data_IF_678361677220
#
_entry.id   IF_678361677220
#
_cell.length_a   1.000
_cell.length_b   1.000
_cell.length_c   1.000
_cell.angle_alpha   90.00
_cell.angle_beta   90.00
_cell.angle_gamma   90.00
#
_symmetry.space_group_name_H-M   'P 1'
#
loop_
_entity.id
_entity.type
_entity.pdbx_description
1 polymer ?
#
# COMPACT_ATOMS: atom_id res chain seq x y z
N UNK A 1 -7.12 5.28 12.80
CA UNK A 1 -5.54 4.50 12.73
C UNK A 1 -4.60 5.45 11.89
N UNK A 2 -3.23 5.29 12.41
CA UNK A 2 -2.06 6.33 12.46
C UNK A 2 -1.43 5.57 10.94
N UNK A 3 -0.96 4.72 11.08
CA UNK A 3 -0.50 4.23 9.76
C UNK A 3 -1.26 2.53 9.28
N UNK A 4 -0.32 2.27 8.46
CA UNK A 4 -0.59 0.89 7.52
C UNK A 4 0.50 0.42 7.94
N UNK A 5 0.53 -1.45 7.61
CA UNK A 5 1.56 -2.70 7.74
C UNK A 5 1.28 -3.06 6.39
N UNK A 6 2.46 -3.20 5.51
CA UNK A 6 2.30 -3.72 4.03
C UNK A 6 2.99 -4.68 4.07
N UNK A 7 3.17 -5.95 3.26
CA UNK A 7 3.95 -6.92 2.54
C UNK A 7 3.83 -6.66 1.15
N UNK A 8 5.20 -6.67 0.75
CA UNK A 8 5.73 -6.89 -0.87
C UNK A 8 7.00 -7.68 -1.02
N UNK A 9 6.29 -8.16 -2.06
CA UNK A 9 7.48 -9.41 -2.96
C UNK A 9 7.55 -8.96 -3.93
N UNK A 10 8.70 -9.50 -4.82
CA UNK A 10 8.87 -9.24 -5.97
C UNK A 10 8.04 -10.23 -6.67
N UNK A 11 7.95 -11.26 -6.22
CA UNK A 11 6.81 -12.69 -6.78
C UNK A 11 6.28 -13.04 -5.95
N UNK A 12 5.12 -12.75 -5.90
CA UNK A 12 3.96 -12.92 -4.70
C UNK A 12 3.70 -14.86 -4.38
N UNK A 13 3.91 -15.00 -5.89
CA UNK A 13 3.39 -16.64 -6.46
C UNK A 13 4.20 -17.13 -5.87
N UNK A 14 5.70 -17.18 -5.64
CA UNK A 14 7.16 -17.85 -4.73
C UNK A 14 6.70 -17.38 -3.76
N UNK A 15 6.52 -16.84 -2.81
CA UNK A 15 7.03 -16.13 -1.38
C UNK A 15 6.56 -17.61 -0.70
N UNK A 16 7.62 -17.89 0.24
CA UNK A 16 7.67 -19.23 1.16
C UNK A 16 6.50 -18.98 2.27
N UNK A 17 6.33 -17.74 2.74
CA UNK A 17 5.31 -17.35 3.19
C UNK A 17 4.12 -16.51 2.67
N UNK A 18 2.89 -16.46 2.92
CA UNK A 18 1.95 -15.14 2.68
C UNK A 18 2.27 -14.16 1.59
N UNK A 19 2.24 -15.13 0.13
CA UNK A 19 2.15 -14.74 -1.08
C UNK A 19 0.93 -13.86 -1.43
N UNK A 20 0.00 -14.88 -1.07
CA UNK A 20 -1.26 -14.35 -1.56
C UNK A 20 -1.62 -12.89 -1.10
N UNK A 21 -1.22 -12.74 0.35
CA UNK A 21 -1.34 -10.95 0.50
C UNK A 21 -0.33 -9.79 0.40
N UNK A 22 0.41 -10.72 -0.20
CA UNK A 22 1.48 -10.00 -0.58
C UNK A 22 1.42 -8.99 -2.03
N UNK A 23 2.17 -7.73 -1.93
CA UNK A 23 1.92 -6.81 -2.75
C UNK A 23 2.81 -7.11 -3.92
N UNK A 24 2.59 -7.28 -5.27
CA UNK A 24 3.67 -6.83 -6.21
C UNK A 24 4.25 -5.41 -5.96
N UNK A 25 5.66 -5.22 -6.17
CA UNK A 25 6.42 -4.28 -6.49
C UNK A 25 5.76 -2.86 -7.01
N UNK A 26 5.02 -3.30 -8.01
CA UNK A 26 4.35 -2.18 -9.13
C UNK A 26 2.61 -1.86 -8.83
N UNK A 27 2.09 -2.87 -7.58
CA UNK A 27 0.68 -2.60 -7.16
C UNK A 27 0.98 -1.53 -5.53
N UNK A 28 1.76 -2.27 -5.24
CA UNK A 28 2.38 -1.17 -4.18
C UNK A 28 3.32 0.21 -4.38
N UNK A 29 3.25 0.43 -5.48
CA UNK A 29 3.65 1.91 -6.11
C UNK A 29 2.51 2.55 -6.11
N UNK A 30 1.39 2.07 -7.04
CA UNK A 30 0.29 2.47 -7.28
C UNK A 30 -0.23 2.77 -6.25
N UNK A 31 -0.53 1.61 -5.18
CA UNK A 31 -1.17 2.15 -3.65
C UNK A 31 -0.36 3.89 -2.88
N UNK A 32 0.50 3.63 -3.04
CA UNK A 32 1.54 4.94 -2.45
C UNK A 32 1.44 6.35 -3.35
N UNK A 33 1.01 5.88 -4.55
CA UNK A 33 0.82 7.21 -5.48
C UNK A 33 -0.48 7.35 -5.41
N UNK A 34 -1.71 6.35 -4.56
CA UNK A 34 -3.11 6.67 -4.41
C UNK A 34 -3.46 7.56 -3.09
N UNK A 35 -2.34 6.79 -2.23
CA UNK A 35 -2.39 7.64 -0.94
C UNK A 35 -1.77 8.97 -0.63
N UNK A 36 -0.69 9.19 -1.53
CA UNK A 36 -0.25 10.37 -1.48
C UNK A 36 -1.36 12.08 -1.81
N UNK A 37 -2.19 11.13 -2.77
CA UNK A 37 -3.95 11.99 -3.15
C UNK A 37 -4.80 12.28 -2.16
N UNK A 38 -4.53 11.00 -0.77
CA UNK A 38 -5.54 11.38 -0.36
C UNK A 38 -4.90 12.10 0.88
N UNK A 39 -3.42 12.15 0.82
CA UNK A 39 -2.96 13.28 2.19
C UNK A 39 -3.54 14.63 1.85
N UNK A 40 -3.59 15.32 0.72
CA UNK A 40 -4.20 16.21 0.97
C UNK A 40 -5.40 16.67 1.33
N UNK A 41 -6.32 15.70 1.06
CA UNK A 41 -8.24 15.49 1.63
C UNK A 41 -7.97 15.63 2.98
N UNK A 42 -7.21 14.62 3.88
CA UNK A 42 -7.36 13.61 5.56
C UNK A 42 -6.71 15.27 6.09
N UNK A 43 -5.72 15.94 5.73
CA UNK A 43 -5.73 17.04 6.32
C UNK A 43 -6.53 18.43 6.19
N UNK A 44 -7.42 18.59 5.44
CA UNK A 44 -8.03 19.30 4.78
C UNK A 44 -9.27 19.31 5.84
N UNK A 45 -9.45 20.27 7.07
CA UNK A 45 -10.75 20.39 7.81
C UNK A 45 -12.01 20.82 6.67
N UNK A 46 -12.62 19.40 6.83
CA UNK A 46 -14.03 19.89 5.81
C UNK A 46 -14.85 21.26 7.16
N UNK A 47 -14.88 22.60 6.61
CA UNK A 47 -14.89 23.31 7.50
C UNK A 47 -16.89 23.63 7.41
#
# INVERSE_FOLDING_TARGET
>A
ADGLMIEVHAHPEKALSDGYQSLSSKTFLTMMKQLKKYEVILERSIA
#
